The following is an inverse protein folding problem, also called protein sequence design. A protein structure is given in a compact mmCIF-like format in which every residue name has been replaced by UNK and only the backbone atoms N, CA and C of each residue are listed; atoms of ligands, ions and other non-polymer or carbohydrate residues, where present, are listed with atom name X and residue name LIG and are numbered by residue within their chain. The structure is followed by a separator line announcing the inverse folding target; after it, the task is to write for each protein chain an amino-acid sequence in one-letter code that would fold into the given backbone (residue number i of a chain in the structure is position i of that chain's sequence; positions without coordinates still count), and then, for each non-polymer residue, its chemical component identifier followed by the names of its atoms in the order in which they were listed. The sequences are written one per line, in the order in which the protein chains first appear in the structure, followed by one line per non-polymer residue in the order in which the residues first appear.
data_IF_123303625226
#
_entry.id   IF_123303625226
#
_cell.length_a   1.000
_cell.length_b   1.000
_cell.length_c   1.000
_cell.angle_alpha   90.00
_cell.angle_beta   90.00
_cell.angle_gamma   90.00
#
_symmetry.space_group_name_H-M   'P 1'
#
loop_
_entity.id
_entity.type
_entity.pdbx_description
1 polymer ?
#
# COMPACT_ATOMS: atom_id res chain seq x y z
N UNK A 1 25.54 -4.30 -14.76
CA UNK A 1 25.12 -5.83 -15.16
C UNK A 1 24.24 -5.97 -14.15
N UNK A 2 22.83 -6.44 -14.25
CA UNK A 2 21.98 -7.00 -12.96
C UNK A 2 22.51 -7.77 -12.21
N UNK A 3 22.59 -7.74 -10.72
CA UNK A 3 22.90 -8.66 -9.88
C UNK A 3 22.68 -10.60 -10.41
N UNK A 4 23.94 -10.87 -10.90
CA UNK A 4 23.97 -12.00 -11.30
C UNK A 4 23.38 -13.22 -10.53
N UNK A 5 23.24 -13.24 -9.67
CA UNK A 5 22.66 -14.18 -8.61
C UNK A 5 21.32 -13.47 -8.25
N UNK A 6 21.23 -12.65 -8.83
CA UNK A 6 19.35 -12.22 -8.69
C UNK A 6 18.46 -12.61 -9.56
N UNK A 7 17.50 -13.94 -9.21
CA UNK A 7 16.30 -14.06 -10.86
C UNK A 7 15.01 -13.30 -9.89
N UNK A 8 14.44 -12.33 -11.65
CA UNK A 8 13.45 -11.73 -11.22
C UNK A 8 12.36 -12.40 -12.28
N UNK A 9 11.17 -12.89 -12.06
CA UNK A 9 10.03 -13.16 -12.84
C UNK A 9 9.01 -13.76 -12.24
N UNK A 10 8.13 -14.52 -12.58
CA UNK A 10 7.13 -15.16 -12.22
C UNK A 10 7.32 -16.57 -11.69
N UNK A 11 6.72 -17.07 -10.38
CA UNK A 11 6.62 -18.48 -10.36
C UNK A 11 5.90 -19.27 -10.98
N UNK A 12 6.33 -20.33 -11.66
CA UNK A 12 5.73 -21.37 -12.84
C UNK A 12 5.29 -22.62 -12.00
N UNK A 13 6.03 -23.00 -11.20
CA UNK A 13 5.88 -24.31 -10.01
C UNK A 13 6.98 -23.86 -8.94
N UNK A 14 6.46 -25.00 -7.44
CA UNK A 14 7.24 -25.09 -6.42
C UNK A 14 6.82 -26.68 -6.69
N UNK A 15 7.60 -27.23 -6.66
CA UNK A 15 7.93 -28.68 -6.10
C UNK A 15 8.74 -28.97 -5.25
N UNK A 16 8.35 -30.56 -4.03
CA UNK A 16 8.78 -30.74 -2.79
C UNK A 16 9.31 -31.95 -3.45
N UNK A 17 11.03 -32.28 -3.17
CA UNK A 17 11.55 -33.47 -2.99
C UNK A 17 12.78 -33.14 -1.81
N UNK A 18 12.79 -34.22 -2.07
CA UNK A 18 14.29 -35.36 -0.81
C UNK A 18 15.22 -33.75 -0.36
N UNK A 19 15.51 -32.88 -0.92
CA UNK A 19 16.21 -31.73 -0.55
C UNK A 19 16.01 -30.42 -0.23
N UNK A 20 14.26 -30.06 -0.61
CA UNK A 20 13.72 -29.44 0.01
C UNK A 20 12.47 -28.74 -1.01
N UNK A 21 12.40 -27.77 -1.52
CA UNK A 21 11.68 -27.51 -2.67
C UNK A 21 12.72 -26.89 -3.73
N UNK A 22 11.87 -26.92 -5.13
CA UNK A 22 12.65 -26.43 -6.29
C UNK A 22 11.18 -25.31 -6.46
N UNK A 23 11.73 -24.40 -6.84
CA UNK A 23 11.69 -23.62 -7.22
C UNK A 23 11.55 -22.72 -8.79
N UNK A 24 10.31 -22.97 -9.12
CA UNK A 24 10.57 -22.77 -11.12
C UNK A 24 10.23 -21.36 -11.53
N UNK A 25 11.09 -21.01 -12.17
CA UNK A 25 10.28 -19.17 -12.46
C UNK A 25 9.78 -19.53 -14.25
N UNK A 26 9.12 -18.53 -14.82
CA UNK A 26 9.60 -17.97 -16.11
C UNK A 26 10.70 -18.05 -16.95
N UNK A 27 10.97 -18.72 -18.04
CA UNK A 27 12.29 -18.72 -18.95
C UNK A 27 13.02 -20.16 -18.42
N UNK A 28 12.65 -20.41 -17.55
CA UNK A 28 12.85 -22.33 -17.49
C UNK A 28 14.31 -22.01 -16.40
N UNK A 29 14.21 -21.12 -15.23
CA UNK A 29 15.28 -20.75 -14.15
C UNK A 29 14.61 -21.22 -13.14
N UNK A 30 15.57 -22.63 -12.30
CA UNK A 30 15.25 -23.01 -10.80
C UNK A 30 16.32 -22.21 -9.70
N UNK A 31 15.52 -22.34 -8.69
CA UNK A 31 16.23 -22.25 -7.38
C UNK A 31 15.68 -23.20 -6.52
N UNK A 32 16.09 -23.17 -5.53
CA UNK A 32 16.46 -24.31 -4.31
C UNK A 32 16.03 -23.77 -2.95
N UNK A 33 15.02 -23.88 -2.18
CA UNK A 33 14.74 -23.97 -0.84
C UNK A 33 15.06 -25.25 -0.24
N UNK A 34 15.96 -24.80 1.08
CA UNK A 34 16.12 -26.41 1.64
C UNK A 34 15.48 -27.21 2.52
N UNK A 35 15.67 -28.00 3.20
CA UNK A 35 14.71 -28.75 3.63
C UNK A 35 14.26 -28.34 5.24
N UNK A 36 14.03 -26.70 5.60
CA UNK A 36 13.87 -26.60 6.58
C UNK A 36 12.06 -26.11 6.99
N UNK A 37 11.99 -26.05 8.14
CA UNK A 37 10.44 -25.50 8.25
C UNK A 37 10.44 -24.36 8.10
N UNK A 38 10.93 -23.55 7.93
CA UNK A 38 11.08 -21.82 8.10
C UNK A 38 10.77 -22.08 5.63
N UNK A 39 11.52 -22.46 5.63
CA UNK A 39 11.40 -22.50 3.71
C UNK A 39 10.36 -23.52 3.13
N UNK A 40 9.75 -24.62 4.32
CA UNK A 40 8.45 -24.88 4.31
C UNK A 40 7.13 -24.19 4.20
N UNK A 41 7.40 -22.62 5.00
CA UNK A 41 6.36 -21.97 5.35
C UNK A 41 6.75 -21.22 3.53
N UNK A 42 7.73 -20.33 3.61
CA UNK A 42 8.22 -19.87 2.51
C UNK A 42 7.83 -20.51 1.37
N UNK A 43 8.15 -21.89 1.08
CA UNK A 43 7.59 -22.52 -0.01
C UNK A 43 5.93 -22.26 -0.47
N UNK A 44 5.05 -22.64 0.75
CA UNK A 44 3.73 -22.24 0.40
C UNK A 44 2.93 -20.95 -0.35
N UNK A 45 3.99 -19.78 0.35
CA UNK A 45 3.99 -18.26 0.00
C UNK A 45 4.12 -18.21 -1.36
N UNK A 46 5.67 -18.68 -1.53
CA UNK A 46 5.69 -18.79 -3.31
C UNK A 46 4.94 -19.35 -4.08
N UNK A 47 4.27 -21.12 -3.50
CA UNK A 47 3.01 -21.17 -4.13
C UNK A 47 1.62 -20.63 -4.45
N UNK A 48 1.17 -19.49 -3.69
CA UNK A 48 0.43 -19.09 -3.70
C UNK A 48 0.72 -17.22 -4.56
N UNK A 49 1.48 -16.85 -4.37
CA UNK A 49 2.27 -16.14 -5.53
C UNK A 49 2.32 -16.42 -6.62
N UNK A 50 2.83 -17.62 -7.38
CA UNK A 50 2.60 -18.19 -8.36
C UNK A 50 1.24 -18.48 -8.82
N UNK A 51 0.61 -18.80 -8.46
CA UNK A 51 -0.81 -19.19 -8.36
C UNK A 51 -1.55 -17.41 -9.07
N UNK A 52 -1.52 -16.52 -8.67
CA UNK A 52 -1.74 -15.08 -8.40
C UNK A 52 -0.79 -14.65 -9.70
N UNK A 53 0.66 -15.05 -10.20
CA UNK A 53 1.23 -14.53 -11.37
C UNK A 53 1.73 -13.46 -10.63
N UNK A 54 2.48 -13.19 -9.65
CA UNK A 54 2.88 -12.41 -8.89
C UNK A 54 4.83 -12.50 -9.20
N UNK A 55 5.21 -11.34 -9.67
CA UNK A 55 6.75 -11.80 -9.89
C UNK A 55 7.08 -11.60 -8.68
N UNK A 56 8.59 -12.22 -8.61
CA UNK A 56 9.17 -12.39 -7.35
C UNK A 56 10.55 -11.75 -7.54
N UNK A 57 11.35 -11.13 -6.83
CA UNK A 57 12.83 -11.11 -6.74
C UNK A 57 13.76 -12.39 -5.35
N UNK A 58 14.16 -13.27 -6.46
CA UNK A 58 14.60 -14.44 -5.58
C UNK A 58 16.35 -14.14 -5.62
N UNK A 59 16.89 -13.89 -4.59
CA UNK A 59 18.34 -14.03 -4.80
C UNK A 59 19.14 -15.34 -4.18
N UNK A 60 19.93 -15.79 -5.06
CA UNK A 60 20.55 -17.66 -4.84
C UNK A 60 21.73 -17.34 -4.47
N UNK A 61 22.47 -18.41 -4.02
CA UNK A 61 23.94 -18.48 -3.83
C UNK A 61 24.55 -19.00 -4.80
N UNK A 62 25.57 -18.15 -5.28
CA UNK A 62 26.24 -18.80 -6.65
C UNK A 62 26.80 -20.25 -6.83
N UNK A 63 27.34 -20.49 -5.23
CA UNK A 63 27.72 -22.06 -5.48
C UNK A 63 26.83 -23.12 -5.30
N UNK A 64 25.16 -23.23 -5.29
CA UNK A 64 24.89 -24.21 -5.38
C UNK A 64 22.86 -23.43 -5.36
N UNK A 65 23.02 -22.07 -6.26
CA UNK A 65 21.31 -22.00 -7.00
C UNK A 65 20.34 -22.10 -5.47
N UNK A 66 20.71 -21.97 -3.73
CA UNK A 66 20.38 -21.82 -2.41
C UNK A 66 19.15 -20.74 -2.68
N UNK A 67 18.01 -20.60 -2.61
CA UNK A 67 17.57 -19.14 -2.29
C UNK A 67 17.99 -18.70 -0.40
N UNK A 68 18.26 -17.09 -1.29
CA UNK A 68 19.04 -16.69 0.22
C UNK A 68 18.09 -15.49 0.71
N UNK A 69 17.07 -14.70 -0.13
CA UNK A 69 16.24 -13.97 -0.20
C UNK A 69 15.00 -13.99 -1.11
N UNK A 70 13.96 -13.50 -0.52
CA UNK A 70 12.55 -13.53 -1.31
C UNK A 70 12.15 -11.66 -1.30
N UNK A 71 12.03 -11.65 -2.31
CA UNK A 71 10.55 -10.00 -2.13
C UNK A 71 10.25 -9.80 -3.25
N UNK A 72 9.39 -8.95 -2.82
CA UNK A 72 8.13 -8.59 -3.99
C UNK A 72 8.67 -7.39 -4.87
N UNK A 73 8.64 -7.48 -5.85
CA UNK A 73 8.97 -5.72 -6.13
C UNK A 73 7.65 -5.54 -7.08
N UNK A 74 7.74 -3.94 -6.65
CA UNK A 74 6.63 -3.20 -6.90
C UNK A 74 6.72 -3.03 -8.60
N UNK A 75 5.93 -3.15 -9.20
CA UNK A 75 5.40 -2.58 -10.93
C UNK A 75 4.50 -0.96 -10.81
N UNK A 76 5.27 0.14 -11.11
CA UNK A 76 4.91 1.20 -11.01
C UNK A 76 5.88 2.28 -11.84
N UNK A 77 5.65 3.29 -12.38
CA UNK A 77 6.05 4.55 -12.73
C UNK A 77 7.00 5.46 -11.65
N UNK A 78 7.99 5.52 -11.88
CA UNK A 78 8.57 6.39 -11.70
C UNK A 78 7.98 8.21 -11.55
N UNK A 79 7.63 8.74 -9.87
CA UNK A 79 6.45 9.77 -10.02
C UNK A 79 8.20 11.34 -9.75
N UNK A 80 9.19 10.80 -9.16
CA UNK A 80 10.47 11.80 -8.90
C UNK A 80 11.55 11.08 -8.55
N UNK A 81 12.80 11.94 -8.76
CA UNK A 81 14.06 11.15 -8.49
C UNK A 81 14.63 12.48 -7.38
N UNK A 82 15.34 11.83 -7.09
CA UNK A 82 16.17 13.11 -6.20
C UNK A 82 17.79 12.80 -5.50
N UNK A 83 18.39 13.69 -5.44
CA UNK A 83 19.82 13.23 -4.78
C UNK A 83 19.64 13.08 -3.61
N UNK A 84 20.10 12.42 -2.89
CA UNK A 84 20.87 12.12 -1.56
C UNK A 84 21.86 13.41 -1.04
N UNK A 85 22.08 13.43 -0.10
CA UNK A 85 23.55 14.09 0.10
C UNK A 85 24.75 13.52 -0.06
N UNK A 86 24.71 12.24 0.42
CA UNK A 86 25.59 10.85 0.47
C UNK A 86 26.27 10.97 -1.40
N UNK A 87 25.13 11.36 -2.11
CA UNK A 87 25.41 10.94 -3.70
C UNK A 87 24.09 9.67 -3.76
N UNK A 88 23.80 9.05 -3.15
CA UNK A 88 22.52 8.47 -3.69
C UNK A 88 21.23 8.85 -3.97
N UNK A 89 20.40 8.59 -4.72
CA UNK A 89 18.91 8.79 -5.41
C UNK A 89 17.96 8.08 -4.38
N UNK A 90 16.85 9.37 -3.50
CA UNK A 90 15.97 8.57 -3.62
C UNK A 90 14.87 8.70 -4.75
N UNK A 91 14.06 8.13 -4.78
CA UNK A 91 12.89 7.16 -5.86
C UNK A 91 11.40 7.34 -5.20
N UNK A 92 10.66 8.22 -6.01
CA UNK A 92 9.18 8.06 -5.33
C UNK A 92 8.25 7.30 -6.58
N UNK A 93 7.75 6.58 -6.32
CA UNK A 93 7.10 5.39 -7.58
C UNK A 93 5.18 6.10 -7.41
N UNK A 94 4.61 6.62 -8.63
CA UNK A 94 3.24 6.97 -8.66
C UNK A 94 2.45 6.29 -7.75
N UNK A 95 2.44 5.47 -7.53
CA UNK A 95 1.41 5.35 -6.44
C UNK A 95 1.86 4.52 -4.80
N UNK A 96 3.14 4.75 -4.40
CA UNK A 96 3.95 4.43 -3.55
C UNK A 96 3.90 5.51 -2.49
N UNK A 97 3.92 5.56 -1.11
CA UNK A 97 3.90 6.48 -0.05
C UNK A 97 5.16 6.20 0.25
N UNK A 98 5.62 5.31 0.04
CA UNK A 98 7.45 4.86 0.42
C UNK A 98 8.14 5.97 -0.22
N UNK A 99 9.52 5.99 0.73
CA UNK A 99 10.48 6.65 0.03
C UNK A 99 11.51 5.84 -0.17
N UNK A 100 12.06 5.42 -1.51
CA UNK A 100 12.61 4.72 -1.54
C UNK A 100 14.22 5.02 -1.52
N UNK A 101 15.10 4.40 -1.71
CA UNK A 101 16.67 4.84 -1.51
C UNK A 101 17.73 3.77 -2.46
N UNK A 102 18.23 4.35 -3.50
CA UNK A 102 19.57 4.02 -4.13
C UNK A 102 20.36 4.36 -3.61
N UNK A 103 20.89 3.55 -2.94
CA UNK A 103 22.65 3.66 -2.07
C UNK A 103 23.48 3.95 -3.37
N UNK A 104 24.17 4.53 -2.80
CA UNK A 104 25.43 4.84 -3.86
C UNK A 104 26.46 3.82 -3.91
N UNK A 105 26.69 2.55 -2.84
CA UNK A 105 27.73 1.79 -2.41
C UNK A 105 26.67 0.65 -3.10
N UNK A 106 25.20 0.79 -3.53
CA UNK A 106 25.26 -0.64 -3.91
C UNK A 106 25.26 -1.68 -4.33
N UNK A 107 25.47 -2.47 -4.79
CA UNK A 107 25.75 -3.44 -6.24
C UNK A 107 24.82 -2.63 -7.16
N UNK A 108 25.46 -2.37 -8.53
CA UNK A 108 24.90 -2.17 -9.56
C UNK A 108 23.91 -0.61 -9.77
N UNK A 109 23.86 0.15 -8.81
CA UNK A 109 23.68 1.89 -8.38
C UNK A 109 23.36 2.49 -9.47
N UNK A 110 24.78 2.57 -10.32
CA UNK A 110 24.75 3.25 -11.38
C UNK A 110 23.96 2.77 -12.87
N UNK A 111 23.45 1.42 -12.86
CA UNK A 111 22.53 0.89 -13.60
C UNK A 111 21.47 1.10 -13.48
N UNK A 112 20.72 1.33 -12.34
CA UNK A 112 20.15 1.45 -11.43
C UNK A 112 19.71 2.65 -11.59
N UNK A 113 20.11 3.61 -11.07
CA UNK A 113 20.16 5.11 -11.50
C UNK A 113 19.68 5.48 -12.58
N UNK A 114 20.71 5.31 -14.02
CA UNK A 114 20.31 5.32 -15.18
C UNK A 114 18.66 5.31 -15.79
N UNK A 115 18.23 3.76 -15.17
CA UNK A 115 17.24 3.30 -15.60
C UNK A 115 15.90 4.22 -15.04
N UNK A 116 16.17 4.61 -13.18
CA UNK A 116 15.19 5.40 -13.03
C UNK A 116 14.91 6.47 -13.57
N UNK A 117 15.89 7.08 -14.01
CA UNK A 117 15.81 8.59 -14.37
C UNK A 117 15.55 8.55 -15.84
N UNK A 118 15.70 7.66 -16.58
CA UNK A 118 14.91 7.51 -17.64
C UNK A 118 13.59 7.02 -18.06
N UNK A 119 13.24 6.49 -16.84
CA UNK A 119 12.00 6.10 -16.88
C UNK A 119 11.28 7.58 -16.01
N UNK A 120 11.38 8.18 -14.76
CA UNK A 120 11.32 9.72 -14.84
C UNK A 120 11.08 10.47 -16.02
N UNK A 121 11.83 10.32 -17.02
CA UNK A 121 11.73 11.32 -17.97
C UNK A 121 10.83 11.06 -19.08
N UNK A 122 10.69 9.53 -19.45
CA UNK A 122 9.74 8.54 -20.22
C UNK A 122 8.42 8.28 -19.89
N UNK A 123 8.24 8.00 -18.82
CA UNK A 123 7.22 7.60 -18.10
C UNK A 123 6.78 6.03 -18.51
N UNK A 124 8.32 5.67 -18.62
CA UNK A 124 8.34 4.05 -18.34
C UNK A 124 7.92 3.58 -17.52
N UNK A 125 7.49 2.26 -17.02
CA UNK A 125 6.71 1.62 -16.18
C UNK A 125 8.27 0.75 -15.59
N UNK A 126 8.56 0.61 -14.40
CA UNK A 126 9.52 -0.39 -13.96
C UNK A 126 9.08 -1.13 -13.25
N UNK A 127 9.87 -2.38 -13.05
CA UNK A 127 10.06 -3.44 -11.77
C UNK A 127 11.03 -2.72 -10.72
N UNK A 128 10.42 -2.91 -9.98
CA UNK A 128 11.14 -1.98 -8.14
C UNK A 128 11.57 -2.94 -7.25
N UNK A 129 12.48 -3.51 -7.22
CA UNK A 129 12.43 -4.49 -5.92
C UNK A 129 13.79 -3.54 -4.29
N UNK A 130 12.62 -3.34 -3.60
CA UNK A 130 13.38 -2.85 -2.21
C UNK A 130 13.63 -3.69 -1.04
N UNK A 131 14.18 -3.27 -0.11
CA UNK A 131 14.52 -4.41 1.29
C UNK A 131 13.57 -3.43 2.34
N UNK A 132 13.50 -4.18 3.69
CA UNK A 132 13.00 -3.59 4.65
C UNK A 132 13.14 -2.28 5.05
N UNK A 133 14.25 -1.69 4.82
CA UNK A 133 15.21 -0.37 5.04
C UNK A 133 15.08 0.24 3.69
N UNK A 134 13.95 0.12 3.10
CA UNK A 134 13.34 0.79 1.63
C UNK A 134 14.72 1.04 0.94
N UNK A 135 15.58 0.58 0.91
CA UNK A 135 16.78 0.17 -0.13
C UNK A 135 16.59 -0.44 -1.65
N UNK A 136 16.53 0.47 -2.84
CA UNK A 136 16.32 -0.23 -3.88
C UNK A 136 17.38 -0.73 -4.04
N UNK A 137 17.40 -2.87 -4.33
CA UNK A 137 17.78 -3.41 -4.31
C UNK A 137 17.92 -3.78 -5.90
N UNK A 138 17.52 -4.12 -7.03
CA UNK A 138 17.10 -4.06 -8.23
C UNK A 138 15.78 -3.04 -8.91
N UNK A 139 16.62 -3.02 -9.86
CA UNK A 139 15.50 -1.78 -11.05
C UNK A 139 15.39 -3.02 -12.03
N UNK A 140 14.28 -3.41 -12.79
CA UNK A 140 14.52 -3.82 -14.02
C UNK A 140 12.91 -3.18 -15.02
N UNK A 141 13.28 -2.86 -16.44
CA UNK A 141 12.31 -2.69 -17.12
C UNK A 141 10.99 -3.92 -16.91
N UNK A 142 9.88 -2.94 -16.59
CA UNK A 142 8.85 -4.07 -17.17
C UNK A 142 8.23 -3.88 -18.09
N UNK A 143 8.20 -5.15 -18.95
CA UNK A 143 7.88 -5.61 -19.95
C UNK A 143 6.34 -6.56 -19.58
N UNK A 144 5.06 -5.86 -19.91
CA UNK A 144 3.93 -6.72 -19.35
C UNK A 144 3.73 -7.82 -20.58
N UNK A 145 3.13 -8.74 -19.75
CA UNK A 145 2.70 -10.23 -20.29
C UNK A 145 1.83 -9.73 -21.44
N UNK A 146 1.60 -10.42 -22.81
CA UNK A 146 0.22 -10.04 -23.44
C UNK A 146 -0.30 -10.76 -22.74
N UNK A 147 -1.08 -11.12 -21.38
CA UNK A 147 -2.37 -12.21 -21.13
C UNK A 147 -1.79 -11.61 -19.40
N UNK A 148 -1.33 -10.63 -19.26
CA UNK A 148 -0.93 -10.22 -17.92
C UNK A 148 -1.89 -8.72 -17.42
N UNK A 149 -2.35 -8.58 -16.51
CA UNK A 149 -2.96 -7.44 -16.12
C UNK A 149 -1.76 -6.68 -15.92
N UNK A 150 -1.66 -5.38 -16.47
CA UNK A 150 -0.68 -3.94 -15.79
C UNK A 150 -1.54 -3.44 -14.35
N UNK A 151 -0.85 -3.09 -13.41
CA UNK A 151 -1.33 -2.67 -12.21
C UNK A 151 -1.92 -0.96 -12.70
N UNK A 152 -3.06 -0.93 -12.49
CA UNK A 152 -4.04 0.30 -12.32
C UNK A 152 -3.23 1.46 -11.93
N UNK A 153 -3.21 2.84 -13.13
CA UNK A 153 -1.98 4.31 -12.57
C UNK A 153 -3.04 4.81 -12.43
N UNK A 154 -3.12 5.96 -11.83
CA UNK A 154 -4.47 7.03 -11.32
C UNK A 154 -4.15 8.12 -12.62
N UNK A 155 -3.23 7.73 -13.57
CA UNK A 155 -3.99 7.82 -15.42
C UNK A 155 -4.54 7.32 -16.19
N UNK A 156 -4.78 5.71 -15.89
CA UNK A 156 -4.79 4.86 -16.86
C UNK A 156 -6.97 4.38 -16.75
N UNK A 157 -7.60 4.93 -15.52
CA UNK A 157 -8.99 4.76 -15.43
C UNK A 157 -9.65 5.19 -16.70
N UNK A 158 -10.46 3.77 -17.05
CA UNK A 158 -11.31 4.80 -18.25
C UNK A 158 -12.06 5.50 -17.40
N UNK A 159 -12.78 6.57 -18.19
CA UNK A 159 -14.12 7.72 -17.65
C UNK A 159 -14.89 6.61 -16.99
N UNK A 160 -15.74 6.60 -16.18
CA UNK A 160 -17.38 6.19 -16.23
C UNK A 160 -18.33 5.65 -17.44
N UNK A 161 -18.71 4.66 -17.54
CA UNK A 161 -19.77 4.89 -18.54
C UNK A 161 -20.62 6.22 -18.77
N UNK A 162 -20.20 6.86 -19.77
CA UNK A 162 -21.51 7.72 -20.22
C UNK A 162 -22.96 7.20 -19.95
N UNK A 163 -23.66 7.79 -18.91
CA UNK A 163 -24.83 7.38 -18.73
C UNK A 163 -25.52 8.08 -20.27
N UNK A 164 -26.21 7.49 -20.61
CA UNK A 164 -27.13 7.56 -21.88
C UNK A 164 -27.71 9.01 -22.01
N UNK A 165 -27.39 9.81 -22.86
CA UNK A 165 -27.58 11.32 -22.72
C UNK A 165 -29.45 11.52 -22.82
N UNK A 166 -29.60 10.44 -23.24
CA UNK A 166 -31.40 10.77 -23.37
C UNK A 166 -32.01 10.77 -21.57
N UNK A 167 -30.75 10.53 -20.64
CA UNK A 167 -31.62 10.70 -18.97
C UNK A 167 -30.67 11.77 -18.11
N UNK A 168 -29.66 12.53 -19.15
CA UNK A 168 -29.33 14.08 -18.52
C UNK A 168 -30.55 14.70 -17.94
N UNK A 169 -31.32 15.20 -18.50
CA UNK A 169 -32.71 16.08 -18.14
C UNK A 169 -33.43 15.61 -17.28
N UNK A 170 -33.58 14.26 -16.69
CA UNK A 170 -33.99 14.00 -15.27
C UNK A 170 -32.90 13.74 -13.87
N UNK A 171 -31.69 13.73 -14.50
CA UNK A 171 -30.32 14.00 -13.76
C UNK A 171 -30.40 15.10 -12.59
N UNK A 172 -30.85 16.63 -13.80
CA UNK A 172 -30.76 17.76 -13.11
C UNK A 172 -32.06 17.66 -12.03
N UNK A 173 -33.15 17.11 -12.46
CA UNK A 173 -34.20 17.18 -11.35
C UNK A 173 -34.09 16.12 -10.11
N UNK A 174 -33.13 15.02 -10.17
CA UNK A 174 -32.91 14.66 -9.49
C UNK A 174 -32.06 14.67 -8.16
N UNK A 175 -30.79 15.72 -9.10
CA UNK A 175 -29.96 16.77 -8.22
C UNK A 175 -30.46 17.70 -7.44
N UNK A 176 -31.49 18.76 -8.12
CA UNK A 176 -31.89 19.70 -7.36
C UNK A 176 -33.16 19.05 -6.32
N UNK A 177 -33.89 18.08 -6.56
CA UNK A 177 -34.79 17.57 -5.64
C UNK A 177 -33.56 16.97 -4.33
N UNK A 178 -32.61 16.27 -4.73
CA UNK A 178 -31.65 15.67 -3.45
C UNK A 178 -31.15 16.88 -2.87
N UNK A 179 -31.05 17.91 -3.47
CA UNK A 179 -30.37 19.37 -2.72
C UNK A 179 -31.23 20.33 -2.25
N UNK A 180 -32.96 20.08 -2.52
CA UNK A 180 -33.41 20.86 -1.69
C UNK A 180 -33.92 19.79 -1.00
N UNK A 181 -34.19 18.66 -0.98
CA UNK A 181 -34.19 17.80 0.22
C UNK A 181 -32.77 18.17 1.18
N UNK A 182 -31.74 18.11 0.73
CA UNK A 182 -30.96 18.38 1.81
C UNK A 182 -31.03 19.74 2.31
N UNK A 183 -31.35 21.04 1.85
CA UNK A 183 -31.27 21.94 2.42
C UNK A 183 -32.95 22.45 3.20
N UNK A 184 -34.30 21.51 2.81
CA UNK A 184 -35.10 21.50 4.17
C UNK A 184 -34.99 20.82 4.46
N UNK A 185 -33.52 20.29 5.55
CA UNK A 185 -33.15 19.14 6.68
C UNK A 185 -32.32 19.56 7.41
N UNK A 186 -32.00 20.83 7.64
CA UNK A 186 -30.73 21.55 8.94
C UNK A 186 -30.51 21.10 9.77
N UNK A 187 -31.54 19.77 10.25
CA UNK A 187 -31.35 19.27 11.40
C UNK A 187 -30.14 17.17 11.33
N UNK A 188 -30.44 17.44 10.00
CA UNK A 188 -29.38 16.20 9.77
C UNK A 188 -27.75 16.59 9.44
N UNK A 189 -27.39 17.54 9.37
CA UNK A 189 -26.17 18.10 9.52
C UNK A 189 -25.82 18.54 10.88
N UNK A 190 -26.94 18.57 11.63
CA UNK A 190 -26.72 18.77 13.40
C UNK A 190 -26.87 17.42 14.14
N UNK A 191 -26.78 16.25 13.61
CA UNK A 191 -26.74 14.95 14.10
C UNK A 191 -25.53 14.10 13.52
N UNK A 192 -24.97 14.59 12.27
CA UNK A 192 -24.23 14.10 11.70
C UNK A 192 -22.86 13.58 12.34
N UNK A 193 -22.64 14.18 13.15
CA UNK A 193 -21.26 13.73 14.48
C UNK A 193 -21.50 12.66 15.05
N UNK A 194 -20.93 11.62 15.25
CA UNK A 194 -21.33 10.81 16.11
C UNK A 194 -20.32 11.00 17.47
N UNK A 195 -20.97 9.96 18.79
CA UNK A 195 -20.60 10.13 19.87
C UNK A 195 -18.90 9.68 20.14
N UNK A 196 -18.27 10.16 21.34
CA UNK A 196 -16.90 9.26 21.49
C UNK A 196 -16.93 7.83 21.53
N UNK A 197 -17.78 7.50 22.45
CA UNK A 197 -17.78 5.91 22.48
C UNK A 197 -18.46 5.80 21.08
N UNK A 198 -18.91 5.64 20.46
CA UNK A 198 -19.31 5.15 18.74
C UNK A 198 -18.11 5.40 17.76
N UNK A 199 -17.10 6.10 18.61
CA UNK A 199 -15.95 6.57 17.29
C UNK A 199 -15.14 5.26 17.64
N UNK A 200 -15.06 5.08 19.00
CA UNK A 200 -14.04 3.75 19.65
C UNK A 200 -14.59 2.61 18.76
N UNK A 201 -16.01 2.56 19.17
CA UNK A 201 -16.76 1.07 18.33
C UNK A 201 -16.48 0.98 17.00
N UNK A 202 -16.44 2.14 16.46
CA UNK A 202 -15.59 2.22 14.77
C UNK A 202 -14.35 1.75 14.45
N UNK A 203 -13.76 2.48 15.28
CA UNK A 203 -12.06 2.18 15.20
C UNK A 203 -11.96 0.60 15.63
N UNK A 204 -12.69 0.53 16.78
CA UNK A 204 -12.92 -1.15 17.19
C UNK A 204 -12.73 -2.10 15.80
N UNK A 205 -14.20 -1.93 15.58
CA UNK A 205 -14.81 -2.85 14.38
C UNK A 205 -13.19 -1.99 12.74
N UNK A 206 -13.06 -1.31 12.71
CA UNK A 206 -11.36 -1.06 11.67
C UNK A 206 -10.45 -1.86 12.41
N UNK A 207 -10.14 -2.08 13.03
CA UNK A 207 -8.79 -2.88 13.97
C UNK A 207 -9.10 -4.34 13.83
N UNK A 208 -10.71 -4.63 13.53
CA UNK A 208 -10.77 -5.81 13.79
C UNK A 208 -10.67 -6.84 12.62
N UNK A 209 -10.53 -5.98 11.47
CA UNK A 209 -10.68 -6.33 10.12
C UNK A 209 -9.00 -6.72 9.72
N UNK A 210 -7.94 -6.65 10.43
CA UNK A 210 -6.75 -6.67 10.66
C UNK A 210 -6.19 -7.95 10.00
N UNK A 211 -5.20 -8.07 9.07
CA UNK A 211 -4.68 -8.97 8.65
C UNK A 211 -4.19 -10.03 9.73
N UNK A 212 -4.62 -11.57 9.79
CA UNK A 212 -3.14 -12.55 10.55
C UNK A 212 -2.14 -12.77 9.31
N UNK A 213 -0.71 -11.90 9.88
CA UNK A 213 0.12 -12.13 8.88
C UNK A 213 0.33 -13.10 8.51
N UNK A 214 0.17 -14.55 8.79
CA UNK A 214 0.50 -16.35 8.52
C UNK A 214 -0.40 -16.78 7.58
N UNK A 215 -2.02 -16.13 7.85
CA UNK A 215 -2.76 -16.61 6.91
C UNK A 215 -3.33 -15.66 5.76
N UNK A 216 -3.44 -14.72 6.41
CA UNK A 216 -3.77 -13.21 5.15
C UNK A 216 -5.06 -13.67 4.64
N UNK A 217 -6.43 -14.19 5.20
CA UNK A 217 -7.33 -14.42 4.74
C UNK A 217 -8.37 -13.31 3.81
N UNK A 218 -8.49 -12.69 2.84
CA UNK A 218 -9.41 -12.17 2.10
C UNK A 218 -10.47 -12.00 2.93
N UNK A 219 -11.14 -11.00 3.08
CA UNK A 219 -11.24 -9.43 3.15
C UNK A 219 -10.07 -8.61 4.24
N UNK A 220 -9.64 -9.57 4.81
CA UNK A 220 -8.76 -8.10 5.78
C UNK A 220 -7.79 -7.33 5.54
N UNK A 221 -7.81 -6.28 6.18
CA UNK A 221 -6.45 -5.23 5.94
C UNK A 221 -5.21 -5.14 6.42
N UNK A 222 -4.09 -4.98 5.83
CA UNK A 222 -2.75 -5.81 6.15
C UNK A 222 -2.41 -4.26 6.98
N UNK A 223 -2.87 -3.91 7.94
CA UNK A 223 -2.36 -2.76 9.13
C UNK A 223 -1.04 -2.89 9.70
N UNK A 224 -0.81 -4.34 9.69
CA UNK A 224 0.70 -4.92 9.92
C UNK A 224 1.86 -4.40 8.91
N UNK A 225 0.89 -4.25 7.72
CA UNK A 225 2.19 -3.66 6.71
C UNK A 225 2.09 -2.48 6.39
N UNK A 226 3.19 -1.49 7.58
CA UNK A 226 2.82 -0.06 7.42
C UNK A 226 3.75 0.44 6.02
N UNK A 227 4.61 -0.04 5.48
CA UNK A 227 5.80 -0.05 4.56
C UNK A 227 4.89 0.98 3.32
N UNK A 228 4.15 0.61 2.72
CA UNK A 228 3.06 1.54 1.71
C UNK A 228 1.99 1.02 2.01
N UNK A 229 0.71 1.49 1.03
CA UNK A 229 -0.74 0.81 0.70
C UNK A 229 -1.51 1.53 1.46
N UNK A 230 -1.78 2.98 2.18
CA UNK A 230 -2.17 3.70 3.23
C UNK A 230 -3.48 4.10 2.29
N UNK A 231 -3.85 4.27 0.96
CA UNK A 231 -4.82 5.06 0.61
C UNK A 231 -5.56 3.83 0.15
N UNK A 232 -5.26 2.56 -0.37
CA UNK A 232 -5.78 1.17 -0.38
C UNK A 232 -6.83 0.85 0.94
N UNK A 233 -5.37 0.94 1.95
CA UNK A 233 -6.27 0.75 3.12
C UNK A 233 -7.65 1.63 4.08
N UNK A 234 -6.78 2.99 3.68
CA UNK A 234 -7.83 3.80 4.47
C UNK A 234 -9.50 4.27 2.93
N UNK A 235 -9.58 3.97 1.65
CA UNK A 235 -10.39 3.41 1.12
C UNK A 235 -11.29 2.17 0.93
N UNK A 236 -10.36 1.01 2.16
CA UNK A 236 -11.37 0.26 2.24
C UNK A 236 -12.33 0.75 3.68
N UNK A 237 -11.35 0.85 4.68
CA UNK A 237 -11.80 1.31 5.71
C UNK A 237 -13.31 2.57 5.62
N UNK A 238 -13.11 3.52 4.80
CA UNK A 238 -14.23 4.38 4.47
C UNK A 238 -15.14 3.13 3.68
N UNK A 239 -15.38 2.82 3.16
CA UNK A 239 -16.19 1.71 2.33
C UNK A 239 -17.06 1.11 3.84
N UNK A 240 -16.21 0.17 4.42
CA UNK A 240 -16.98 -0.43 5.47
C UNK A 240 -17.66 1.08 6.75
N UNK A 241 -17.11 2.18 6.75
CA UNK A 241 -17.90 3.24 7.37
C UNK A 241 -19.52 3.74 6.83
N UNK A 242 -19.06 3.30 4.78
CA UNK A 242 -20.58 3.57 4.73
C UNK A 242 -21.57 2.55 5.04
N UNK A 243 -21.12 1.31 5.09
CA UNK A 243 -21.81 0.23 5.38
C UNK A 243 -22.25 0.41 6.98
N UNK A 244 -21.87 1.23 7.68
CA UNK A 244 -22.03 1.62 9.14
C UNK A 244 -22.72 2.74 9.04
N UNK A 245 -23.72 3.33 7.78
CA UNK A 245 -24.17 4.49 7.53
C UNK A 245 -23.47 6.31 8.39
N UNK A 246 -22.67 5.89 8.18
CA UNK A 246 -21.66 6.74 8.49
C UNK A 246 -20.91 7.32 7.50
N UNK A 247 -20.55 9.06 7.60
CA UNK A 247 -19.83 9.76 6.39
C UNK A 247 -18.69 10.06 6.45
N UNK A 248 -17.75 9.47 6.52
CA UNK A 248 -16.23 9.39 6.20
C UNK A 248 -15.75 10.40 5.49
N UNK A 249 -14.74 11.68 5.58
CA UNK A 249 -13.54 11.89 5.01
C UNK A 249 -12.58 11.35 4.88
N UNK A 250 -11.06 11.89 3.89
CA UNK A 250 -10.13 11.43 4.03
C UNK A 250 -9.47 12.68 4.20
N UNK A 251 -8.08 12.60 5.51
CA UNK A 251 -7.00 13.19 6.04
C UNK A 251 -5.53 13.27 5.30
N UNK A 252 -4.86 13.79 4.27
CA UNK A 252 -3.88 12.96 4.04
C UNK A 252 -2.74 14.21 4.72
N UNK A 253 -1.66 13.48 5.15
CA UNK A 253 -0.37 14.48 5.57
C UNK A 253 0.80 14.13 4.33
N UNK A 254 1.43 15.24 4.01
CA UNK A 254 2.45 15.76 2.99
C UNK A 254 3.75 16.13 3.64
N UNK A 255 4.96 15.35 3.35
CA UNK A 255 5.95 15.35 4.48
C UNK A 255 7.06 15.06 3.82
N UNK A 256 8.39 15.11 4.69
CA UNK A 256 9.53 13.84 4.82
C UNK A 256 8.90 13.40 6.13
N UNK A 257 8.01 11.91 6.29
CA UNK A 257 7.45 11.48 7.35
C UNK A 257 8.78 10.34 7.67
N UNK A 258 9.10 9.98 8.89
CA UNK A 258 9.96 9.24 9.49
C UNK A 258 8.70 8.46 10.73
N UNK A 259 8.01 7.74 10.65
CA UNK A 259 7.25 6.86 11.73
C UNK A 259 7.85 5.55 12.52
N UNK A 260 7.65 5.93 13.77
CA UNK A 260 8.24 4.68 14.41
C UNK A 260 7.32 3.86 14.27
N UNK A 261 7.70 2.29 14.26
CA UNK A 261 6.29 1.30 14.31
C UNK A 261 7.29 -0.42 14.84
N UNK A 262 6.31 -1.00 15.02
CA UNK A 262 6.72 -2.36 15.65
C UNK A 262 6.47 -3.09 14.41
N UNK A 263 5.79 -2.70 13.02
CA UNK A 263 5.22 -3.72 12.57
C UNK A 263 6.35 -3.43 11.18
N UNK A 264 7.60 -2.99 11.10
CA UNK A 264 8.66 -3.25 10.25
C UNK A 264 10.14 -3.64 10.77
N UNK A 265 10.54 -4.51 10.20
CA UNK A 265 12.25 -5.30 11.05
C UNK A 265 12.92 -3.80 11.34
N UNK A 266 12.89 -3.04 10.59
CA UNK A 266 13.62 -1.33 10.77
C UNK A 266 13.33 -0.94 12.08
N UNK A 267 12.24 -1.26 12.72
CA UNK A 267 11.35 -0.20 13.44
C UNK A 267 11.18 0.90 13.22
N UNK A 268 11.04 1.53 11.68
CA UNK A 268 10.81 2.48 11.11
C UNK A 268 10.23 2.72 9.89
N UNK A 269 9.05 3.04 9.45
CA UNK A 269 9.26 3.64 7.65
C UNK A 269 9.05 4.93 7.64
N UNK A 270 9.72 5.83 6.37
CA UNK A 270 9.95 6.85 5.47
C UNK A 270 8.79 6.51 4.78
N UNK A 271 8.05 7.96 4.72
CA UNK A 271 6.83 8.34 4.04
C UNK A 271 6.73 9.87 3.12
N UNK A 272 6.58 9.50 1.59
CA UNK A 272 6.45 11.16 1.50
C UNK A 272 5.01 11.73 1.53
N UNK A 273 3.80 10.83 2.04
CA UNK A 273 2.64 11.45 2.02
C UNK A 273 2.13 9.94 3.13
N UNK A 274 1.07 10.41 3.54
CA UNK A 274 0.17 9.62 4.19
C UNK A 274 -1.37 9.46 4.17
N UNK A 275 -2.12 9.12 4.56
CA UNK A 275 -3.67 8.85 4.60
C UNK A 275 -4.63 7.94 5.33
N UNK A 276 -5.70 8.97 6.07
CA UNK A 276 -6.32 8.01 6.87
C UNK A 276 -7.53 8.80 7.23
N UNK A 277 -8.68 7.88 6.66
CA UNK A 277 -10.56 8.10 6.90
C UNK A 277 -10.63 8.91 8.40
N UNK A 278 -11.24 9.74 8.42
CA UNK A 278 -11.82 11.00 9.10
C UNK A 278 -13.47 10.64 9.72
N UNK A 279 -13.67 11.06 10.72
CA UNK A 279 -15.28 10.91 11.54
C UNK A 279 -15.21 12.32 11.90
N UNK A 280 -15.87 12.94 11.81
CA UNK A 280 -16.49 14.01 12.85
C UNK A 280 -17.47 13.56 14.18
N UNK A 281 -17.09 13.72 15.21
CA UNK A 281 -16.96 13.40 16.90
C UNK A 281 -17.60 14.72 17.72
N UNK A 282 -18.45 14.60 18.43
CA UNK A 282 -18.90 15.46 19.36
C UNK A 282 -17.55 15.33 20.58
N UNK A 283 -17.19 17.01 20.77
CA UNK A 283 -16.67 16.94 21.93
C UNK A 283 -17.23 17.24 22.99
N UNK A 284 -16.41 17.54 23.98
CA UNK A 284 -16.99 17.70 25.42
C UNK A 284 -18.03 18.37 25.74
N UNK A 285 -18.40 19.63 24.32
CA UNK A 285 -19.30 21.00 24.69
C UNK A 285 -20.48 20.68 24.29
N UNK A 286 -21.88 21.06 23.55
CA UNK A 286 -23.04 20.71 23.16
C UNK A 286 -23.02 21.11 21.73
N UNK A 287 -22.00 22.32 21.41
CA UNK A 287 -21.60 22.68 19.62
C UNK A 287 -20.44 22.37 19.41
N UNK A 288 -19.48 21.64 19.81
CA UNK A 288 -17.96 21.11 19.77
C UNK A 288 -17.98 20.01 19.09
N UNK A 289 -17.53 20.36 17.72
CA UNK A 289 -17.35 19.01 17.58
C UNK A 289 -15.80 19.06 17.07
N UNK A 290 -14.84 17.59 16.70
CA UNK A 290 -13.82 17.30 16.48
C UNK A 290 -13.85 16.32 14.84
N UNK A 291 -12.74 16.79 14.36
CA UNK A 291 -12.28 15.59 13.69
C UNK A 291 -11.34 14.82 13.91
N UNK A 292 -11.99 13.28 13.78
CA UNK A 292 -10.72 12.51 14.28
C UNK A 292 -10.45 11.25 13.54
N UNK A 293 -9.34 11.13 13.11
CA UNK A 293 -9.09 10.19 12.32
C UNK A 293 -8.85 8.58 12.63
N UNK A 294 -9.30 7.62 12.06
CA UNK A 294 -9.19 6.36 12.65
C UNK A 294 -8.17 5.31 11.72
N UNK A 295 -7.17 5.10 12.49
CA UNK A 295 -5.93 4.41 11.86
C UNK A 295 -5.25 3.10 12.76
N UNK A 296 -5.97 2.24 12.56
CA UNK A 296 -5.55 1.18 13.35
C UNK A 296 -4.05 0.88 12.57
N UNK A 297 -3.47 1.39 11.72
CA UNK A 297 -1.62 1.07 11.83
C UNK A 297 -0.51 1.91 12.72
N UNK A 298 -1.22 3.23 13.24
CA UNK A 298 -0.25 3.78 13.87
C UNK A 298 -1.27 3.88 15.41
N UNK A 299 -2.00 3.82 15.72
CA UNK A 299 -2.98 3.62 16.98
C UNK A 299 -4.14 2.76 17.15
N UNK A 300 -4.38 2.94 19.01
CA UNK A 300 -5.11 1.85 18.97
C UNK A 300 -6.62 2.61 20.06
N UNK A 301 -6.83 4.10 19.02
CA UNK A 301 -8.08 4.82 19.67
C UNK A 301 -8.51 5.55 18.49
N UNK A 302 -9.46 6.31 18.11
CA UNK A 302 -9.54 7.42 17.49
C UNK A 302 -8.52 8.72 18.15
N UNK A 303 -7.83 9.74 17.15
CA UNK A 303 -6.86 10.64 17.64
C UNK A 303 -7.68 11.91 17.16
N UNK A 304 -7.28 12.96 17.42
CA UNK A 304 -6.79 14.10 16.54
C UNK A 304 -6.05 14.03 15.60
N UNK A 305 -6.38 14.62 14.37
CA UNK A 305 -5.58 15.30 13.26
C UNK A 305 -3.89 15.94 13.64
N UNK A 306 -3.87 16.77 14.52
CA UNK A 306 -2.44 16.99 15.37
C UNK A 306 -2.17 16.07 16.18
N UNK A 307 -2.64 14.89 16.86
CA UNK A 307 -2.09 13.82 17.39
C UNK A 307 -1.35 12.72 16.08
N UNK A 308 -2.07 12.11 15.36
CA UNK A 308 -2.05 11.91 14.17
C UNK A 308 -0.23 12.58 13.33
N UNK A 309 -0.70 13.37 13.35
CA UNK A 309 0.35 14.30 12.76
C UNK A 309 1.53 14.08 13.06
N UNK A 310 1.51 14.27 14.69
CA UNK A 310 3.11 14.74 15.83
C UNK A 310 3.54 13.09 15.67
N UNK A 311 3.34 11.94 15.26
CA UNK A 311 3.99 10.34 15.43
C UNK A 311 4.85 10.29 14.35
N UNK A 312 4.16 11.20 13.21
CA UNK A 312 4.69 10.62 11.98
C UNK A 312 6.16 11.93 11.74
N UNK A 313 6.86 12.39 12.45
CA UNK A 313 7.89 12.68 12.90
C UNK A 313 8.17 14.09 11.88
N UNK A 314 7.48 14.80 10.99
CA UNK A 314 7.65 16.18 10.28
C UNK A 314 6.74 16.79 10.88
N UNK A 315 7.40 18.19 11.46
CA UNK A 315 6.94 19.04 12.43
C UNK A 315 5.87 20.02 11.10
N UNK A 316 6.86 19.94 9.78
CA UNK A 316 6.51 21.10 8.92
C UNK A 316 5.74 20.11 7.39
N UNK A 317 5.12 19.14 8.27
CA UNK A 317 4.34 18.41 7.48
C UNK A 317 2.80 19.09 7.05
N UNK A 318 2.16 19.41 5.87
CA UNK A 318 1.14 20.05 5.66
C UNK A 318 -0.23 19.13 5.72
N UNK A 319 -1.48 19.10 6.36
CA UNK A 319 -2.54 18.54 5.98
C UNK A 319 -3.54 18.43 5.02
N UNK A 320 -4.18 17.88 4.53
CA UNK A 320 -4.82 17.94 3.43
C UNK A 320 -6.34 17.64 3.63
N UNK A 321 -7.37 18.16 3.70
CA UNK A 321 -9.11 17.48 4.08
C UNK A 321 -9.52 17.16 2.59
N UNK A 322 -9.91 15.91 2.13
CA UNK A 322 -10.45 15.57 1.03
C UNK A 322 -11.69 15.00 1.36
N UNK A 323 -12.68 14.77 -0.09
CA UNK A 323 -14.13 13.71 0.08
C UNK A 323 -13.82 11.80 0.52
N UNK A 324 -14.67 11.44 0.49
CA UNK A 324 -13.80 10.14 0.86
C UNK A 324 -13.83 9.48 -0.46
N UNK A 325 -14.37 9.47 -1.36
CA UNK A 325 -14.31 9.63 -3.01
C UNK A 325 -12.89 9.54 -3.32
N UNK A 326 -11.64 10.03 -3.15
CA UNK A 326 -10.63 10.60 -3.37
C UNK A 326 -9.71 9.35 -3.15
N UNK A 327 -9.25 8.64 -3.83
CA UNK A 327 -8.40 7.78 -4.12
C UNK A 327 -7.36 7.49 -4.25
N UNK A 328 -6.96 8.50 -5.24
CA UNK A 328 -5.04 8.62 -5.44
C UNK A 328 -4.86 10.24 -4.78
N UNK A 329 -3.51 10.03 -4.46
CA UNK A 329 -2.67 11.21 -3.90
C UNK A 329 -2.59 12.14 -5.19
N UNK A 330 -2.32 13.49 -4.76
CA UNK A 330 -2.23 13.99 -5.89
C UNK A 330 -3.71 14.45 -6.92
N UNK A 331 -4.57 13.50 -6.45
CA UNK A 331 -5.78 13.56 -7.24
C UNK A 331 -5.77 12.78 -8.42
N UNK A 332 -7.33 12.31 -9.36
CA UNK A 332 -7.62 11.43 -10.50
C UNK A 332 -8.54 10.68 -10.22
N UNK A 333 -8.92 9.73 -10.91
CA UNK A 333 -10.41 9.03 -10.34
C UNK A 333 -10.55 8.28 -9.50
N UNK A 334 -11.46 8.45 -8.93
CA UNK A 334 -12.30 7.83 -8.29
C UNK A 334 -11.87 6.39 -8.28
N UNK A 335 -12.10 5.69 -7.25
CA UNK A 335 -12.02 3.50 -6.82
C UNK A 335 -13.69 3.53 -6.79
N UNK A 336 -14.34 4.06 -7.30
CA UNK A 336 -16.13 3.66 -7.26
C UNK A 336 -16.30 2.16 -6.75
N UNK A 337 -15.81 0.91 -7.90
CA UNK A 337 -15.56 -0.29 -7.86
C UNK A 337 -14.89 -0.78 -6.73
N UNK A 338 -13.82 -0.20 -6.19
CA UNK A 338 -12.91 -1.17 -5.26
C UNK A 338 -12.40 -2.00 -5.75
N UNK A 339 -11.89 -1.65 -7.24
CA UNK A 339 -11.43 -2.88 -8.30
C UNK A 339 -9.79 -1.83 -7.95
N UNK A 340 -9.32 -1.35 -7.79
CA UNK A 340 -7.99 -0.61 -7.91
C UNK A 340 -7.15 -0.97 -5.51
N UNK A 341 -8.63 -1.26 -4.86
CA UNK A 341 -8.07 -0.68 -3.45
C UNK A 341 -8.18 -2.40 -3.22
N UNK A 342 -9.11 -3.52 -3.72
CA UNK A 342 -8.70 -4.55 -3.91
C UNK A 342 -7.55 -5.44 -4.55
N UNK A 343 -7.30 -4.88 -5.53
CA UNK A 343 -5.95 -4.95 -6.01
C UNK A 343 -4.54 -4.54 -5.17
N UNK A 344 -4.37 -3.35 -4.49
CA UNK A 344 -3.52 -3.09 -3.51
C UNK A 344 -3.75 -3.93 -2.16
N UNK A 345 -4.69 -3.94 -1.53
CA UNK A 345 -4.88 -4.94 -0.71
C UNK A 345 -4.34 -5.95 -0.92
N UNK A 346 -4.20 -6.80 -2.17
CA UNK A 346 -3.74 -8.01 -2.15
C UNK A 346 -1.81 -8.23 -2.15
N UNK A 347 -1.51 -7.26 -3.20
CA UNK A 347 -0.38 -6.68 -3.38
C UNK A 347 0.11 -6.64 -1.78
N UNK A 348 -0.48 -5.88 -0.30
CA UNK A 348 0.36 -5.73 0.67
C UNK A 348 0.10 -7.28 1.41
N UNK A 349 -1.29 -7.65 1.33
CA UNK A 349 -1.68 -9.33 2.09
C UNK A 349 -0.21 -9.85 1.88
N UNK A 350 0.17 -10.04 0.48
CA UNK A 350 1.63 -10.88 -0.02
C UNK A 350 2.24 -10.73 0.75
N UNK A 351 2.90 -8.82 0.62
CA UNK A 351 4.01 -8.64 1.27
C UNK A 351 4.12 -9.11 2.63
N UNK A 352 2.50 -8.68 3.83
CA UNK A 352 2.81 -9.26 5.01
C UNK A 352 3.09 -10.59 5.24
N UNK A 353 2.59 -11.40 4.23
CA UNK A 353 2.52 -13.02 4.35
C UNK A 353 4.29 -12.78 4.21
N UNK A 354 4.47 -12.88 3.08
CA UNK A 354 6.20 -12.92 2.22
C UNK A 354 7.00 -12.58 3.63
N UNK A 355 6.60 -11.47 4.14
CA UNK A 355 7.67 -10.81 5.13
C UNK A 355 7.24 -11.42 6.69
N UNK A 356 6.44 -12.21 6.79
CA UNK A 356 5.91 -13.15 8.47
C UNK A 356 6.54 -14.41 8.56
N UNK A 357 6.99 -15.35 7.14
CA UNK A 357 7.17 -16.32 6.61
C UNK A 357 8.62 -16.33 6.94
N UNK A 358 9.65 -15.33 6.48
CA UNK A 358 10.66 -14.86 6.53
C UNK A 358 11.57 -14.44 8.05
N UNK A 359 10.50 -13.72 8.49
CA UNK A 359 11.19 -12.88 9.72
C UNK A 359 10.65 -12.77 10.99
N UNK A 360 9.21 -14.05 10.92
CA UNK A 360 8.47 -13.99 11.79
C UNK A 360 7.56 -12.62 11.64
N UNK A 361 6.17 -13.00 12.64
CA UNK A 361 4.87 -12.09 12.78
C UNK A 361 5.11 -10.66 13.81
N UNK A 362 4.59 -9.31 12.95
CA UNK A 362 5.20 -8.40 13.58
C UNK A 362 4.16 -8.46 14.58
N UNK A 363 3.26 -7.52 16.09
CA UNK A 363 4.84 -6.60 15.97
C UNK A 363 6.34 -7.26 16.53
N UNK A 364 7.39 -6.87 15.86
CA UNK A 364 8.64 -7.30 16.16
C UNK A 364 9.22 -6.98 17.59
N UNK A 365 9.98 -7.22 18.60
CA UNK A 365 9.67 -7.07 19.73
C UNK A 365 11.18 -6.32 20.26
N UNK A 366 11.90 -6.89 18.88
CA UNK A 366 13.12 -5.48 19.20
C UNK A 366 12.88 -4.40 18.73
N UNK A 367 11.54 -3.59 18.32
CA UNK A 367 11.51 -2.54 18.05
C UNK A 367 10.33 -2.04 19.91
N UNK A 368 11.21 -0.58 19.69
CA UNK A 368 10.51 0.05 21.02
C UNK A 368 9.09 0.52 21.05
#
# INVERSE_FOLDING_TARGET
MPNENAIVGRIVRVERDERGHTVELQGGRRARLDATRENAALARVLEGLGARRRPVYLEVDPAGDTVRRVLLPVVSRVEAVRALDDGGLEVRLEVAQARLAIRRDAPDAAEMERLVLDAEQTGRVLLVTADEAQNVVDVRVFTPDPEGPVPPFPGDAEPPPRVPWALEPLRWLVDFLRDLWYWLWPWRWWRGCISKARAQQVFDAMAATTCDPLTVPPPCIPFLYPDDGCWARAHEMCRLMLGMHLTPRKVWIDGSLHTPTKNNPSCFVNWGWHVAPTLCVRGPGFFRRRRMVIDPALFTAPVTEATWKSVQGDPNATLTDTDWTQFWHGGGPDDAAYTNTNYYLDVYRDALQLRAAQQGTPPYANCP
#
